data_IF_340716985273
#
_entry.id   IF_340716985273
#
_cell.length_a   1.000
_cell.length_b   1.000
_cell.length_c   1.000
_cell.angle_alpha   90.00
_cell.angle_beta   90.00
_cell.angle_gamma   90.00
#
_symmetry.space_group_name_H-M   'P 1'
#
loop_
_entity.id
_entity.type
_entity.pdbx_description
1 polymer ?
#
# COMPACT_ATOMS: atom_id res chain seq x y z
N UNK A 1 -19.37 2.87 7.54
CA UNK A 1 -17.94 3.26 6.80
C UNK A 1 -18.34 3.79 5.01
N UNK A 2 -17.75 4.50 4.73
CA UNK A 2 -17.90 5.38 3.43
C UNK A 2 -15.97 4.87 2.77
N UNK A 3 -16.28 3.94 1.66
CA UNK A 3 -14.86 3.58 1.16
C UNK A 3 -14.50 4.38 -0.04
N UNK A 4 -12.98 4.42 -0.35
CA UNK A 4 -12.65 5.11 -1.18
C UNK A 4 -12.80 4.81 -2.80
N UNK A 5 -13.59 4.11 -3.18
CA UNK A 5 -14.48 3.26 -4.40
C UNK A 5 -15.87 4.35 -4.41
N UNK A 6 -16.19 5.12 -3.15
CA UNK A 6 -17.30 5.73 -2.84
C UNK A 6 -18.53 4.59 -2.48
N UNK A 7 -17.95 3.00 -2.03
CA UNK A 7 -19.20 2.19 -1.66
C UNK A 7 -19.19 2.64 -0.13
N UNK A 8 -20.54 1.89 0.37
CA UNK A 8 -21.04 2.01 1.97
C UNK A 8 -21.30 0.81 2.33
N UNK A 9 -21.08 0.79 3.75
CA UNK A 9 -20.97 -0.21 4.62
C UNK A 9 -21.79 0.03 6.09
N UNK A 10 -22.59 -0.21 6.66
CA UNK A 10 -23.15 0.18 7.09
C UNK A 10 -23.69 -1.14 8.95
N UNK A 11 -23.70 -0.95 9.90
CA UNK A 11 -23.36 -2.40 10.80
C UNK A 11 -23.17 -1.83 12.33
N UNK A 12 -22.89 -2.50 13.08
CA UNK A 12 -23.04 -2.65 14.38
C UNK A 12 -20.76 -2.19 15.21
N UNK A 13 -20.76 -1.64 16.05
CA UNK A 13 -19.28 -1.96 16.15
C UNK A 13 -19.25 -2.79 17.24
N UNK A 14 -18.04 -3.86 17.25
CA UNK A 14 -17.80 -4.97 18.11
C UNK A 14 -16.71 -5.24 18.11
N UNK A 15 -16.14 -6.19 19.77
CA UNK A 15 -14.77 -6.08 19.98
C UNK A 15 -14.48 -7.07 20.73
N UNK A 16 -13.63 -8.29 19.96
CA UNK A 16 -13.00 -9.16 20.20
C UNK A 16 -11.78 -9.51 20.40
N UNK A 17 -11.43 -11.07 20.05
CA UNK A 17 -9.98 -11.47 20.35
C UNK A 17 -9.75 -11.92 19.21
N UNK A 18 -8.31 -11.35 18.80
CA UNK A 18 -7.78 -11.48 17.21
C UNK A 18 -6.62 -12.70 16.97
N UNK A 19 -5.92 -13.68 16.69
CA UNK A 19 -5.46 -14.26 16.77
C UNK A 19 -4.44 -14.51 15.13
N UNK A 20 -2.88 -14.21 15.24
CA UNK A 20 -2.19 -14.18 14.35
C UNK A 20 -1.24 -15.06 14.36
N UNK A 21 -1.17 -16.11 13.19
CA UNK A 21 -0.03 -17.01 13.20
C UNK A 21 1.43 -16.30 12.64
N UNK A 22 2.03 -16.29 13.95
CA UNK A 22 3.35 -16.22 14.05
C UNK A 22 4.77 -17.31 13.07
N UNK A 23 5.22 -16.56 12.05
CA UNK A 23 6.19 -17.92 11.50
C UNK A 23 7.70 -17.79 11.79
N UNK A 24 7.04 -17.54 13.92
CA UNK A 24 9.09 -17.25 14.19
C UNK A 24 8.82 -18.38 14.80
N UNK A 25 7.75 -18.88 16.07
CA UNK A 25 7.29 -19.89 17.12
C UNK A 25 6.16 -20.81 16.60
N UNK A 26 5.55 -20.98 15.50
CA UNK A 26 4.56 -21.70 15.28
C UNK A 26 3.39 -21.90 17.12
N UNK A 27 3.30 -20.57 17.22
CA UNK A 27 2.77 -20.15 18.66
C UNK A 27 2.18 -18.71 18.09
N UNK A 28 0.67 -18.94 17.99
CA UNK A 28 -0.12 -17.87 17.38
C UNK A 28 -0.21 -16.74 18.45
N UNK A 29 -0.22 -14.91 18.18
CA UNK A 29 -0.31 -14.29 18.99
C UNK A 29 -1.86 -14.10 19.12
N UNK A 30 -2.71 -13.93 20.23
CA UNK A 30 -3.35 -13.41 20.92
C UNK A 30 -3.73 -12.23 20.74
N UNK A 31 -4.57 -10.87 20.54
CA UNK A 31 -4.72 -9.60 20.54
C UNK A 31 -6.21 -9.63 21.11
N UNK A 32 -6.35 -9.40 22.03
CA UNK A 32 -7.47 -9.34 23.00
C UNK A 32 -8.33 -7.77 22.88
N UNK A 33 -9.32 -7.93 23.09
CA UNK A 33 -10.23 -6.10 22.76
C UNK A 33 -10.05 -5.33 21.64
N UNK A 34 -9.67 -5.94 20.63
CA UNK A 34 -9.69 -5.59 19.16
C UNK A 34 -11.17 -5.36 18.71
N UNK A 35 -11.52 -3.62 18.49
CA UNK A 35 -12.32 -3.31 17.80
C UNK A 35 -12.71 -3.41 16.68
N UNK A 36 -13.88 -3.97 16.13
CA UNK A 36 -14.30 -4.03 14.55
C UNK A 36 -15.60 -3.83 14.62
N UNK A 37 -15.98 -3.39 12.76
CA UNK A 37 -17.27 -3.37 12.63
C UNK A 37 -17.77 -4.71 12.07
N UNK A 38 -19.14 -5.20 12.39
CA UNK A 38 -20.05 -6.05 11.80
C UNK A 38 -20.71 -5.55 10.81
N UNK A 39 -20.16 -5.26 9.46
CA UNK A 39 -21.14 -4.48 8.66
C UNK A 39 -22.59 -6.00 8.10
N UNK A 40 -24.13 -4.87 8.14
CA UNK A 40 -24.97 -5.67 8.10
C UNK A 40 -25.73 -5.22 6.94
N UNK A 41 -25.51 -3.98 6.03
CA UNK A 41 -25.87 -3.40 4.75
C UNK A 41 -24.27 -3.04 4.15
N UNK A 42 -24.34 -3.94 3.27
CA UNK A 42 -22.71 -3.53 2.21
C UNK A 42 -23.29 -3.45 0.79
N UNK A 43 -23.43 -2.22 0.43
CA UNK A 43 -23.27 -1.97 -0.81
C UNK A 43 -22.07 -1.22 -1.29
N UNK A 44 -21.01 -2.96 -1.63
CA UNK A 44 -20.06 -2.90 -1.85
C UNK A 44 -19.89 -3.45 -3.45
N UNK A 45 -18.78 -3.17 -3.96
CA UNK A 45 -18.32 -4.15 -5.43
C UNK A 45 -16.93 -5.01 -4.98
N UNK A 46 -16.98 -5.32 -4.09
CA UNK A 46 -15.18 -6.47 -3.58
C UNK A 46 -16.31 -7.58 -4.40
N UNK A 47 -15.26 -8.63 -4.45
CA UNK A 47 -15.23 -9.95 -4.86
C UNK A 47 -16.08 -10.91 -3.76
N UNK A 48 -16.91 -11.57 -3.83
CA UNK A 48 -17.56 -12.13 -2.98
C UNK A 48 -17.28 -12.90 -2.07
N UNK A 49 -16.17 -13.60 -1.64
CA UNK A 49 -15.25 -13.95 -1.23
C UNK A 49 -14.34 -13.13 0.06
N UNK A 50 -14.58 -12.21 -0.27
CA UNK A 50 -13.91 -11.22 0.91
C UNK A 50 -15.09 -10.97 2.00
N UNK A 51 -14.52 -11.04 2.82
CA UNK A 51 -15.91 -11.12 3.96
C UNK A 51 -15.47 -10.18 5.45
N UNK A 52 -14.66 -8.97 4.91
CA UNK A 52 -14.29 -8.05 5.53
C UNK A 52 -12.78 -7.16 5.21
N UNK A 53 -12.49 -6.53 5.92
CA UNK A 53 -11.44 -5.67 5.18
C UNK A 53 -10.60 -5.17 6.37
N UNK A 54 -9.29 -4.80 6.70
CA UNK A 54 -8.71 -4.85 7.50
C UNK A 54 -7.94 -3.49 7.31
N UNK A 55 -8.47 -2.23 8.31
CA UNK A 55 -7.97 -1.11 7.88
C UNK A 55 -6.52 -0.72 8.70
N UNK A 56 -5.79 -0.08 7.92
CA UNK A 56 -3.93 0.57 8.43
C UNK A 56 -4.03 1.55 8.29
N UNK A 57 -5.13 2.23 8.14
CA UNK A 57 -4.88 3.85 8.29
C UNK A 57 -4.23 4.51 9.83
N UNK A 58 -4.82 6.06 9.27
CA UNK A 58 -4.23 6.41 10.74
C UNK A 58 -5.61 6.90 11.58
N UNK A 59 -6.63 6.39 11.53
CA UNK A 59 -7.35 6.04 12.28
C UNK A 59 -7.25 5.81 14.07
N UNK A 60 -7.83 5.99 14.85
CA UNK A 60 -7.55 5.28 16.50
C UNK A 60 -7.84 3.72 16.39
N UNK A 61 -9.40 3.70 15.47
CA UNK A 61 -9.27 2.34 15.13
C UNK A 61 -9.15 1.57 14.54
N UNK A 62 -7.93 1.81 13.28
CA UNK A 62 -7.40 1.34 12.81
C UNK A 62 -6.61 -0.04 13.59
N UNK A 63 -6.30 -1.36 12.69
CA UNK A 63 -5.38 -2.42 13.38
C UNK A 63 -3.93 -1.99 13.81
N UNK A 64 -3.55 -0.70 13.24
CA UNK A 64 -2.02 -0.54 13.12
C UNK A 64 -2.12 0.52 14.35
N UNK A 65 -3.31 1.34 14.78
CA UNK A 65 -3.27 2.07 16.10
C UNK A 65 -3.98 1.17 17.42
N UNK A 66 -4.44 0.05 17.05
CA UNK A 66 -5.27 -0.66 17.83
C UNK A 66 -3.75 -1.46 18.49
N UNK A 67 -2.88 -2.12 17.50
CA UNK A 67 -1.73 -3.12 18.51
C UNK A 67 -0.59 -1.84 18.76
N UNK A 68 -0.78 -0.90 18.73
CA UNK A 68 0.18 0.13 19.56
C UNK A 68 1.65 0.37 18.67
N UNK A 69 1.35 0.19 17.75
CA UNK A 69 2.41 -0.13 16.47
C UNK A 69 2.70 1.07 15.64
N UNK A 70 4.10 1.75 15.57
CA UNK A 70 4.19 2.85 14.83
C UNK A 70 4.71 2.56 13.35
N UNK A 71 5.23 1.54 13.10
CA UNK A 71 6.30 0.49 11.89
C UNK A 71 5.01 -0.72 11.56
N UNK A 72 4.90 -0.29 9.78
CA UNK A 72 4.26 -1.83 9.59
C UNK A 72 4.75 -1.83 8.21
N UNK A 73 4.90 -2.75 7.58
CA UNK A 73 5.46 -2.91 6.29
C UNK A 73 5.01 -4.51 5.45
N UNK A 74 4.30 -4.34 4.24
CA UNK A 74 4.08 -5.16 2.96
C UNK A 74 4.42 -5.44 2.04
N UNK A 75 4.31 -6.84 1.59
CA UNK A 75 5.04 -6.33 0.17
C UNK A 75 3.64 -7.03 -0.75
N UNK A 76 2.96 -6.72 -2.06
CA UNK A 76 1.95 -7.47 -2.71
C UNK A 76 2.70 -8.18 -3.89
N UNK A 77 1.94 -9.45 -3.96
CA UNK A 77 2.54 -10.55 -4.92
C UNK A 77 1.75 -10.19 -5.88
N UNK A 78 2.80 -9.96 -7.75
CA UNK A 78 2.21 -10.07 -8.83
C UNK A 78 1.24 -10.98 -9.47
N UNK A 79 0.91 -12.16 -8.23
CA UNK A 79 0.33 -13.16 -8.50
C UNK A 79 -0.90 -13.32 -7.45
N UNK A 80 -2.16 -13.77 -7.90
CA UNK A 80 -3.12 -13.90 -7.27
C UNK A 80 -3.21 -15.08 -6.25
N UNK A 81 -2.94 -15.82 -4.87
CA UNK A 81 -3.27 -16.92 -4.29
C UNK A 81 -1.74 -16.59 -3.80
N UNK A 82 -0.77 -16.18 -3.74
CA UNK A 82 0.64 -16.08 -3.43
C UNK A 82 0.43 -15.57 -2.00
N UNK A 83 1.01 -16.00 -1.03
CA UNK A 83 1.17 -15.26 0.14
C UNK A 83 2.00 -14.42 0.38
N UNK A 84 1.94 -13.52 1.18
CA UNK A 84 2.78 -12.52 1.18
C UNK A 84 3.07 -12.19 3.21
N UNK A 85 3.80 -11.21 3.28
CA UNK A 85 3.64 -10.62 4.96
C UNK A 85 3.28 -9.48 5.09
N UNK A 86 2.51 -9.00 6.07
CA UNK A 86 2.53 -7.83 6.92
C UNK A 86 3.48 -8.04 8.19
N UNK A 87 4.50 -7.39 8.12
CA UNK A 87 5.25 -6.90 9.31
C UNK A 87 5.17 -5.95 10.09
N UNK A 88 4.94 -5.82 11.53
CA UNK A 88 5.00 -5.08 12.38
C UNK A 88 5.94 -5.11 13.38
N UNK A 89 6.70 -3.51 14.02
CA UNK A 89 7.36 -2.90 14.61
C UNK A 89 8.77 -2.59 13.67
N UNK A 90 10.13 -3.37 14.87
CA UNK A 90 11.25 -3.47 14.24
C UNK A 90 11.33 -4.31 12.64
N UNK A 91 10.50 -5.14 12.58
CA UNK A 91 10.88 -6.17 11.54
C UNK A 91 9.87 -5.20 10.19
N UNK A 92 9.43 -4.35 10.33
CA UNK A 92 8.96 -3.43 9.07
C UNK A 92 9.47 -1.95 8.95
N UNK A 93 10.86 -2.15 9.58
CA UNK A 93 11.61 -0.49 9.09
C UNK A 93 12.43 -1.63 7.64
N UNK A 94 12.12 -0.98 6.79
CA UNK A 94 12.87 -0.91 5.30
C UNK A 94 14.18 -0.18 5.66
N UNK A 95 15.12 -0.64 5.01
CA UNK A 95 16.45 -0.34 4.77
C UNK A 95 17.59 -1.26 3.35
N UNK A 96 18.47 -0.65 3.13
CA UNK A 96 19.83 -1.57 1.91
C UNK A 96 19.49 -0.48 0.93
N UNK A 97 20.27 -1.53 -0.28
CA UNK A 97 20.30 -0.75 -1.11
C UNK A 97 19.12 -1.29 -1.90
N UNK A 98 19.00 0.09 -3.19
CA UNK A 98 17.45 0.09 -3.50
C UNK A 98 16.52 0.63 -2.60
N UNK A 99 16.59 0.79 -1.51
CA UNK A 99 15.31 1.37 -1.12
C UNK A 99 15.36 2.90 -1.19
N UNK A 100 14.20 3.35 -1.54
CA UNK A 100 13.76 4.83 -1.99
C UNK A 100 12.39 5.33 -0.91
N UNK A 101 12.64 6.57 -0.21
CA UNK A 101 12.08 6.83 0.90
C UNK A 101 11.35 8.81 0.48
N UNK A 102 10.18 9.07 1.15
CA UNK A 102 9.15 9.74 1.06
C UNK A 102 9.06 10.61 2.06
N UNK A 103 8.72 12.02 2.36
CA UNK A 103 7.96 12.06 3.86
C UNK A 103 6.34 11.82 3.47
N UNK A 104 5.73 11.47 4.26
CA UNK A 104 4.78 11.83 4.63
C UNK A 104 3.78 12.91 4.89
N UNK A 105 2.72 13.44 4.36
CA UNK A 105 2.01 14.59 4.44
C UNK A 105 1.42 14.82 6.14
N UNK A 106 1.58 15.59 6.51
CA UNK A 106 0.53 16.31 7.63
C UNK A 106 -1.04 15.86 7.11
N UNK A 107 -1.77 15.18 7.81
CA UNK A 107 -3.24 15.53 7.61
C UNK A 107 -4.17 15.52 8.75
N UNK A 108 -5.08 16.05 9.00
CA UNK A 108 -5.97 16.18 10.33
C UNK A 108 -7.19 15.86 10.21
N UNK A 109 -7.62 15.53 8.29
CA UNK A 109 -8.92 15.58 8.22
C UNK A 109 -9.25 14.18 8.25
N UNK A 110 -8.34 12.95 7.48
CA UNK A 110 -8.50 12.01 6.70
C UNK A 110 -7.36 11.16 7.31
N UNK A 111 -8.03 9.66 7.13
CA UNK A 111 -7.73 8.41 7.94
C UNK A 111 -6.52 7.97 7.02
N UNK A 112 -6.36 8.14 5.14
CA UNK A 112 -5.17 7.90 4.78
C UNK A 112 -3.59 8.57 4.97
N UNK A 113 -2.71 8.01 4.04
CA UNK A 113 -1.78 8.41 4.26
C UNK A 113 -1.68 9.11 2.89
N UNK A 114 -0.63 10.20 2.93
CA UNK A 114 -0.79 11.38 1.81
C UNK A 114 1.02 11.73 1.43
N UNK A 115 0.98 11.77 0.30
CA UNK A 115 2.78 12.14 -0.04
C UNK A 115 2.19 13.44 -0.98
N UNK A 116 2.94 14.30 -1.52
CA UNK A 116 2.87 15.40 -2.49
C UNK A 116 2.84 15.72 -4.13
N UNK A 117 3.54 14.87 -4.62
CA UNK A 117 4.05 14.73 -6.06
C UNK A 117 5.04 15.62 -6.38
N UNK A 118 5.75 15.46 -7.40
CA UNK A 118 6.06 16.23 -8.19
C UNK A 118 6.26 16.29 -9.67
N UNK A 119 6.22 14.96 -9.98
CA UNK A 119 6.37 14.73 -11.45
C UNK A 119 6.20 13.30 -12.04
N UNK A 120 6.00 13.05 -13.66
CA UNK A 120 5.96 11.72 -13.64
C UNK A 120 6.66 12.14 -14.78
N UNK A 121 7.32 10.69 -15.57
CA UNK A 121 8.66 10.91 -16.85
C UNK A 121 7.96 9.37 -17.23
N UNK A 122 7.71 9.34 -18.91
CA UNK A 122 8.16 8.23 -19.26
C UNK A 122 9.26 8.00 -20.40
N UNK A 123 9.93 7.32 -21.01
CA UNK A 123 10.88 7.04 -21.61
C UNK A 123 12.06 8.29 -21.48
N UNK A 124 12.31 8.76 -20.07
CA UNK A 124 12.59 10.27 -19.23
C UNK A 124 12.48 11.00 -20.13
N UNK A 125 11.43 11.53 -20.90
CA UNK A 125 10.55 12.92 -20.61
C UNK A 125 9.42 13.01 -19.78
N UNK A 126 9.88 14.13 -19.05
CA UNK A 126 8.37 14.43 -17.99
C UNK A 126 7.32 14.60 -18.77
N UNK A 127 6.59 14.44 -18.02
CA UNK A 127 4.82 15.01 -18.48
C UNK A 127 4.56 16.10 -17.60
N UNK A 128 3.91 17.36 -18.12
CA UNK A 128 3.64 18.45 -17.05
C UNK A 128 2.36 18.58 -17.11
N UNK A 129 1.92 17.73 -15.89
CA UNK A 129 0.60 17.75 -15.65
C UNK A 129 0.05 18.67 -14.46
N UNK A 130 1.33 19.21 -13.70
CA UNK A 130 1.11 20.43 -12.56
C UNK A 130 1.39 21.58 -12.70
N UNK A 131 0.93 21.90 -13.90
CA UNK A 131 1.24 23.38 -14.11
C UNK A 131 0.09 24.27 -14.30
N UNK A 132 -1.26 23.43 -14.21
CA UNK A 132 -2.38 24.36 -14.54
C UNK A 132 -2.98 24.47 -12.77
N UNK A 133 -2.94 25.95 -12.69
CA UNK A 133 -3.74 26.66 -11.65
C UNK A 133 -2.53 26.79 -10.10
N UNK A 134 -2.33 27.58 -9.61
CA UNK A 134 -1.68 28.08 -8.77
C UNK A 134 -2.08 27.15 -7.16
N UNK A 135 -3.46 26.57 -7.14
CA UNK A 135 -3.65 25.90 -5.58
C UNK A 135 -3.19 24.43 -5.47
N UNK A 136 -1.87 24.74 -4.61
CA UNK A 136 -1.33 23.51 -4.30
C UNK A 136 -2.07 22.47 -3.64
N UNK A 137 -3.01 21.63 -3.54
CA UNK A 137 -3.62 20.71 -3.37
C UNK A 137 -3.89 19.61 -4.03
N UNK A 138 -3.71 18.77 -3.25
CA UNK A 138 -3.62 16.84 -3.71
C UNK A 138 -2.45 16.21 -3.89
N UNK A 139 -1.89 15.61 -3.43
CA UNK A 139 -0.63 15.28 -4.30
C UNK A 139 0.17 13.55 -3.66
N UNK A 140 1.07 12.85 -4.50
CA UNK A 140 1.58 11.85 -3.90
C UNK A 140 3.31 11.54 -4.45
N UNK A 141 3.78 12.19 -3.44
CA UNK A 141 5.36 12.42 -3.48
C UNK A 141 6.57 10.90 -3.28
N UNK A 142 7.02 11.26 -4.29
CA UNK A 142 8.21 9.90 -4.83
C UNK A 142 9.53 11.21 -4.68
N UNK A 143 10.35 11.27 -3.67
CA UNK A 143 11.41 12.20 -3.83
C UNK A 143 12.82 11.47 -4.53
N UNK A 144 12.69 10.39 -4.53
CA UNK A 144 13.24 9.36 -5.91
C UNK A 144 12.40 8.93 -6.54
N UNK A 145 13.11 8.53 -7.90
CA UNK A 145 12.24 7.62 -8.53
C UNK A 145 12.24 6.07 -8.63
N UNK A 146 10.94 6.17 -8.43
CA UNK A 146 10.16 4.86 -8.22
C UNK A 146 10.14 4.57 -9.68
N UNK A 147 10.78 3.48 -10.04
CA UNK A 147 10.67 3.00 -11.51
C UNK A 147 9.87 1.58 -11.32
N UNK A 148 8.85 2.22 -12.22
CA UNK A 148 7.74 1.29 -12.39
C UNK A 148 8.01 0.12 -13.14
N UNK A 149 7.65 -1.43 -13.32
CA UNK A 149 8.11 -2.15 -14.25
C UNK A 149 6.66 -2.70 -15.02
N UNK A 150 6.49 -3.73 -15.84
CA UNK A 150 5.29 -3.71 -16.83
C UNK A 150 4.48 -4.41 -15.66
N UNK A 151 4.13 -5.23 -15.19
CA UNK A 151 3.19 -5.41 -13.86
C UNK A 151 2.95 -4.44 -12.95
N UNK A 152 3.46 -3.30 -12.96
CA UNK A 152 3.41 -2.24 -12.31
C UNK A 152 2.47 -0.73 -12.96
N UNK A 153 1.88 -1.21 -14.31
CA UNK A 153 1.55 -0.54 -15.47
C UNK A 153 0.50 -1.31 -16.57
N UNK A 154 0.58 -2.37 -16.63
CA UNK A 154 -0.12 -3.71 -17.68
C UNK A 154 -0.66 -4.30 -16.61
N UNK A 155 -2.02 -4.61 -17.19
CA UNK A 155 -2.67 -5.82 -16.64
C UNK A 155 -3.57 -6.39 -17.87
N UNK A 156 -3.81 -7.27 -17.57
CA UNK A 156 -4.62 -8.24 -18.52
C UNK A 156 -6.44 -8.41 -18.30
N UNK A 157 -6.64 -7.57 -19.36
CA UNK A 157 -8.88 -7.60 -19.37
C UNK A 157 -8.49 -8.34 -20.95
N UNK A 158 -9.48 -9.53 -20.49
CA UNK A 158 -10.01 -10.19 -21.99
C UNK A 158 -9.02 -10.53 -22.82
N UNK A 159 -8.01 -11.14 -22.10
CA UNK A 159 -6.76 -11.47 -23.24
C UNK A 159 -5.95 -9.79 -23.83
N UNK A 160 -6.15 -9.00 -23.48
CA UNK A 160 -5.94 -7.83 -23.79
C UNK A 160 -4.84 -7.05 -23.04
N UNK A 161 -3.65 -6.53 -23.18
CA UNK A 161 -2.87 -5.96 -21.89
C UNK A 161 -3.08 -4.09 -22.31
N UNK A 162 -3.83 -4.12 -21.29
CA UNK A 162 -4.45 -2.49 -21.04
C UNK A 162 -3.55 -1.68 -19.69
N UNK A 163 -2.85 -0.50 -20.23
CA UNK A 163 -2.58 0.57 -19.35
C UNK A 163 -3.46 0.86 -18.21
N UNK A 164 -2.52 0.55 -16.96
CA UNK A 164 -3.99 0.65 -15.49
C UNK A 164 -4.00 1.50 -14.66
N UNK A 165 -3.67 2.56 -15.97
CA UNK A 165 -3.94 4.07 -14.94
C UNK A 165 -5.42 4.85 -15.60
N UNK A 166 -5.83 5.25 -14.55
CA UNK A 166 -7.13 5.96 -14.96
C UNK A 166 -6.69 7.37 -14.58
N UNK A 167 -7.79 8.71 -15.27
CA UNK A 167 -7.67 9.77 -15.53
C UNK A 167 -8.98 10.51 -14.20
N UNK A 168 -9.06 10.59 -13.04
CA UNK A 168 -9.86 11.12 -12.23
C UNK A 168 -9.40 12.50 -12.08
N UNK A 169 -10.03 13.65 -11.82
CA UNK A 169 -10.57 14.71 -11.32
C UNK A 169 -9.85 15.33 -9.71
N UNK A 170 -10.41 13.77 -8.97
CA UNK A 170 -10.00 13.79 -7.69
C UNK A 170 -8.31 13.45 -7.53
N UNK A 171 -8.12 13.63 -5.91
CA UNK A 171 -6.69 12.99 -5.27
C UNK A 171 -6.04 11.70 -5.96
N UNK A 172 -5.70 11.84 -6.69
CA UNK A 172 -4.74 10.68 -7.54
C UNK A 172 -4.72 9.80 -6.28
N UNK A 173 -4.57 8.67 -6.60
CA UNK A 173 -4.40 7.14 -5.47
C UNK A 173 -3.34 6.26 -5.97
N UNK A 174 -2.54 5.69 -5.07
CA UNK A 174 -1.32 4.97 -5.07
C UNK A 174 -1.93 3.34 -5.67
N UNK A 175 -2.98 2.69 -6.86
CA UNK A 175 -3.33 1.69 -6.57
C UNK A 175 -2.30 0.31 -6.39
N UNK A 176 -3.12 -0.69 -6.17
CA UNK A 176 -2.53 -1.50 -5.63
C UNK A 176 -1.58 -2.55 -6.50
N UNK A 177 -1.98 -2.79 -7.66
CA UNK A 177 -0.94 -2.47 -8.96
C UNK A 177 0.11 -2.12 -9.14
N UNK A 178 0.34 -0.91 -8.56
CA UNK A 178 1.54 -0.03 -8.52
C UNK A 178 2.38 -0.44 -7.50
N UNK A 179 1.74 -1.09 -6.62
CA UNK A 179 2.28 -1.46 -5.33
C UNK A 179 3.17 -2.82 -5.57
N UNK A 180 2.59 -3.45 -6.75
CA UNK A 180 3.35 -4.90 -6.71
C UNK A 180 4.81 -5.23 -7.05
N UNK A 181 5.29 -6.02 -6.34
CA UNK A 181 6.78 -6.38 -6.33
C UNK A 181 7.44 -4.99 -5.42
N UNK A 182 6.96 -4.08 -5.18
CA UNK A 182 7.65 -3.34 -4.16
C UNK A 182 7.12 -4.12 -2.17
N UNK A 183 8.70 -3.93 -1.75
CA UNK A 183 8.03 -4.36 -0.19
C UNK A 183 8.04 -2.38 0.31
N UNK A 184 7.44 -2.33 0.71
CA UNK A 184 6.44 -0.74 1.02
C UNK A 184 6.51 -0.82 2.63
N UNK A 185 7.06 -0.16 3.21
CA UNK A 185 7.03 0.23 4.81
C UNK A 185 6.46 1.86 5.32
N UNK A 186 5.70 1.87 6.10
CA UNK A 186 4.78 2.88 6.47
C UNK A 186 6.09 3.22 8.15
N UNK A 187 6.14 4.34 7.97
CA UNK A 187 6.35 4.80 9.36
C UNK A 187 6.24 6.15 10.03
N UNK A 188 5.02 5.69 11.08
CA UNK A 188 4.10 6.61 11.68
C UNK A 188 4.88 7.61 12.46
N UNK A 189 6.11 7.12 12.99
CA UNK A 189 6.61 7.99 14.27
C UNK A 189 7.34 9.08 13.50
N UNK A 190 8.40 8.66 12.06
CA UNK A 190 9.24 9.89 11.17
C UNK A 190 8.24 10.26 10.38
N UNK A 191 7.08 9.87 10.10
CA UNK A 191 6.25 9.96 9.09
C UNK A 191 6.85 9.88 7.50
N UNK A 192 7.32 8.87 7.40
CA UNK A 192 7.91 8.53 6.25
C UNK A 192 7.29 7.21 5.50
N UNK A 193 7.29 7.27 4.35
CA UNK A 193 7.16 6.17 3.60
C UNK A 193 8.34 5.70 2.99
N UNK A 194 8.43 4.40 2.93
CA UNK A 194 9.83 3.73 1.97
C UNK A 194 9.33 2.70 1.00
N UNK A 195 10.24 2.87 0.04
CA UNK A 195 9.98 1.61 -1.05
C UNK A 195 11.10 0.84 -1.61
N UNK A 196 11.03 -0.38 -1.54
CA UNK A 196 12.37 -1.33 -2.20
C UNK A 196 11.93 -2.08 -3.09
N UNK A 197 12.25 -2.28 -4.13
CA UNK A 197 11.83 -3.20 -5.48
C UNK A 197 12.65 -4.55 -4.50
N UNK A 198 11.39 -5.13 -5.27
CA UNK A 198 11.16 -7.24 -4.20
C UNK A 198 10.78 -7.99 -4.75
N UNK A 199 11.13 -9.32 -5.07
CA UNK A 199 10.29 -10.13 -5.60
C UNK A 199 9.29 -10.59 -4.43
N UNK A 200 7.69 -9.83 -4.45
CA UNK A 200 7.26 -10.27 -3.50
C UNK A 200 6.31 -12.00 -3.18
N UNK A 201 7.56 -12.75 -2.62
CA UNK A 201 6.98 -14.24 -2.69
C UNK A 201 7.30 -14.60 -1.46
N UNK A 202 6.53 -15.35 -0.88
CA UNK A 202 6.48 -15.89 0.51
C UNK A 202 7.29 -17.00 0.02
N UNK A 203 8.59 -17.74 -0.29
CA UNK A 203 9.46 -19.00 -0.08
C UNK A 203 10.60 -18.60 0.43
N UNK A 204 10.38 -18.02 1.66
CA UNK A 204 11.65 -18.02 2.56
C UNK A 204 13.00 -17.15 1.82
N UNK A 205 12.90 -17.05 0.63
CA UNK A 205 14.23 -16.39 0.02
C UNK A 205 13.31 -15.06 -0.19
N UNK A 206 14.23 -13.87 0.06
CA UNK A 206 14.39 -12.40 -0.31
C UNK A 206 15.22 -12.48 -0.89
N UNK A 207 15.33 -13.19 -2.53
CA UNK A 207 15.97 -12.70 -3.22
C UNK A 207 16.21 -11.24 -4.05
N UNK A 208 17.45 -11.33 -4.36
CA UNK A 208 17.89 -10.07 -4.68
C UNK A 208 17.13 -9.37 -5.98
N UNK A 209 17.39 -8.34 -6.75
CA UNK A 209 16.61 -7.26 -7.52
C UNK A 209 16.83 -8.10 -9.03
N UNK A 210 16.23 -7.95 -9.98
CA UNK A 210 16.70 -7.61 -11.43
C UNK A 210 17.59 -7.39 -11.78
N UNK A 211 18.32 -7.79 -12.30
CA UNK A 211 19.96 -6.81 -12.03
C UNK A 211 20.23 -5.29 -13.48
N UNK A 212 20.68 -4.77 -12.98
CA UNK A 212 20.90 -3.65 -14.20
C UNK A 212 22.00 -4.50 -15.12
N UNK A 213 21.81 -4.87 -15.77
CA UNK A 213 22.72 -5.39 -17.13
C UNK A 213 22.58 -4.54 -18.35
N UNK A 214 22.85 -3.27 -18.56
CA UNK A 214 23.08 -2.66 -19.75
C UNK A 214 24.50 -2.27 -19.62
N UNK A 215 25.53 -3.05 -20.03
CA UNK A 215 27.09 -2.72 -20.34
C UNK A 215 26.97 -2.26 -21.46
N UNK A 216 27.16 -0.95 -21.80
CA UNK A 216 27.30 -0.63 -23.29
C UNK A 216 28.97 -1.27 -23.67
N UNK A 217 28.66 -1.81 -24.80
CA UNK A 217 29.82 -1.76 -26.02
C UNK A 217 29.70 -0.97 -27.32
#
# INVERSE_FOLDING_TARGET
MKYADESISSGDVAQETFTFDMNIKNTPAEIKNIVFGCGRDNQCVFDPKIIGIVGLGNSPTSLASQLGVENFSYCLPGKLNFPSLLNFGEKAVISGPGTVSTPLLPNSSHNYYYLNLKGISVAGKRIDIFNQDGNAGSGMVLDNDIVLNQDNKFGLVDDLMCFMFDIDDKIGVFGNTVQINFLIGIDRQKKVVSFKPTTCRNDGSMETPIGSAASRS
#
